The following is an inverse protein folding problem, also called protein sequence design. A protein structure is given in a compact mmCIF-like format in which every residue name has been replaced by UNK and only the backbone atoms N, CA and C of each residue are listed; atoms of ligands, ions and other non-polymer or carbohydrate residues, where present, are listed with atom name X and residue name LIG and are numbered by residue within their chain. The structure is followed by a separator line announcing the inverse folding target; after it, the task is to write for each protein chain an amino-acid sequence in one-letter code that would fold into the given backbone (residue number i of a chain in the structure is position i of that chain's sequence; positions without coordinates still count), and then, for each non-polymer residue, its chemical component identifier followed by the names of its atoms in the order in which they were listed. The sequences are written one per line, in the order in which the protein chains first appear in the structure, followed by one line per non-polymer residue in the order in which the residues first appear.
data_IF_660486667460
#
_entry.id   IF_660486667460
#
_cell.length_a   1.000
_cell.length_b   1.000
_cell.length_c   1.000
_cell.angle_alpha   90.00
_cell.angle_beta   90.00
_cell.angle_gamma   90.00
#
_symmetry.space_group_name_H-M   'P 1'
#
loop_
_entity.id
_entity.type
_entity.pdbx_description
1 polymer ?
#
# COMPACT_ATOMS: atom_id res chain seq x y z
N UNK A 1 6.90 -10.85 6.56
CA UNK A 1 7.78 -9.42 6.35
C UNK A 1 7.04 -8.16 7.30
N UNK A 2 7.67 -7.12 7.78
CA UNK A 2 7.14 -5.67 8.11
C UNK A 2 7.82 -4.86 7.78
N UNK A 3 6.96 -3.96 7.00
CA UNK A 3 7.48 -2.93 6.71
C UNK A 3 6.34 -1.47 6.97
N UNK A 4 7.16 -0.47 7.05
CA UNK A 4 6.62 0.87 7.33
C UNK A 4 7.08 2.33 6.68
N UNK A 5 5.72 3.05 6.06
CA UNK A 5 5.78 4.20 4.92
C UNK A 5 4.36 4.43 5.23
N UNK A 6 3.80 5.34 3.98
CA UNK A 6 2.94 5.97 3.69
C UNK A 6 1.95 5.62 3.10
N UNK A 7 0.69 5.55 2.69
CA UNK A 7 -0.11 4.81 2.08
C UNK A 7 -0.46 5.96 0.70
N UNK A 8 0.14 5.45 -0.37
CA UNK A 8 0.42 6.73 -1.92
C UNK A 8 -1.09 5.81 -2.98
N UNK A 9 -1.50 6.78 -3.55
CA UNK A 9 -2.29 6.57 -5.18
C UNK A 9 -1.50 5.92 -6.07
N UNK A 10 -1.35 5.20 -6.35
CA UNK A 10 -0.78 4.86 -7.66
C UNK A 10 -1.34 4.50 -9.40
N UNK A 11 -2.89 4.31 -8.89
CA UNK A 11 -3.44 4.11 -10.35
C UNK A 11 -4.53 5.45 -10.30
N UNK A 12 -5.11 6.05 -10.93
CA UNK A 12 -6.10 6.86 -11.51
C UNK A 12 -6.90 6.34 -12.38
N UNK A 13 -8.65 6.55 -12.75
CA UNK A 13 -9.65 6.29 -13.12
C UNK A 13 -9.59 7.32 -13.96
N UNK A 14 -10.44 7.72 -15.10
CA UNK A 14 -11.05 8.61 -15.93
C UNK A 14 -11.32 9.75 -15.25
N UNK A 15 -11.79 9.51 -14.09
CA UNK A 15 -12.78 10.87 -13.69
C UNK A 15 -11.83 10.80 -12.11
N UNK A 16 -10.59 10.76 -11.88
CA UNK A 16 -9.85 10.81 -10.69
C UNK A 16 -9.63 10.06 -9.86
N UNK A 17 -10.53 9.27 -9.70
CA UNK A 17 -10.45 8.31 -8.49
C UNK A 17 -9.31 7.42 -8.70
N UNK A 18 -8.52 7.34 -7.55
CA UNK A 18 -7.52 6.34 -7.04
C UNK A 18 -7.99 4.81 -7.32
N UNK A 19 -7.70 3.86 -8.12
CA UNK A 19 -7.91 2.83 -8.50
C UNK A 19 -7.22 1.90 -7.87
N UNK A 20 -5.77 2.01 -7.14
CA UNK A 20 -4.82 1.14 -6.44
C UNK A 20 -3.75 2.09 -5.61
N UNK A 21 -3.50 1.41 -4.87
CA UNK A 21 -2.59 1.95 -3.40
C UNK A 21 -1.43 1.28 -3.58
N UNK A 22 -0.15 1.95 -3.02
CA UNK A 22 1.21 1.84 -2.79
C UNK A 22 1.55 1.91 -0.96
N UNK A 23 2.44 1.10 -0.50
CA UNK A 23 3.12 1.80 0.27
C UNK A 23 4.50 2.44 0.10
N UNK A 24 4.57 3.69 -0.09
CA UNK A 24 5.88 4.19 -0.02
C UNK A 24 6.56 4.05 1.23
N UNK A 25 7.73 2.90 1.23
CA UNK A 25 8.48 2.47 2.34
C UNK A 25 9.24 3.18 3.12
N UNK A 26 9.76 3.37 4.13
CA UNK A 26 10.85 4.36 4.61
C UNK A 26 12.22 3.66 4.06
N UNK A 27 12.35 2.19 3.42
CA UNK A 27 13.57 1.69 2.64
C UNK A 27 13.57 2.73 1.19
N UNK A 28 13.20 3.47 1.08
CA UNK A 28 12.55 4.33 -0.59
C UNK A 28 12.23 3.64 -1.57
N UNK A 29 11.55 2.46 -1.56
CA UNK A 29 10.73 1.89 -2.30
C UNK A 29 9.54 1.60 -2.29
N UNK A 30 8.57 1.13 -3.53
CA UNK A 30 7.64 1.91 -3.31
C UNK A 30 7.07 0.05 -3.43
N UNK A 31 5.99 -0.05 -2.95
CA UNK A 31 5.62 -1.22 -2.81
C UNK A 31 3.57 -1.26 -3.27
N UNK A 32 3.24 -1.91 -4.41
CA UNK A 32 1.94 -2.30 -4.52
C UNK A 32 0.93 -3.00 -3.63
N UNK A 33 -0.29 -2.58 -3.30
CA UNK A 33 -0.85 -3.06 -2.39
C UNK A 33 -2.12 -4.39 -3.29
N UNK A 34 -1.79 -5.67 -3.11
CA UNK A 34 -2.31 -6.45 -3.50
C UNK A 34 -4.14 -6.43 -3.15
N UNK A 35 -4.94 -6.18 -3.92
CA UNK A 35 -6.34 -5.90 -3.59
C UNK A 35 -7.18 -7.40 -3.28
N UNK A 36 -6.35 -8.21 -3.27
CA UNK A 36 -6.48 -9.66 -3.32
C UNK A 36 -7.58 -10.26 -2.04
N UNK A 37 -7.02 -9.66 -0.96
CA UNK A 37 -7.83 -9.50 0.27
C UNK A 37 -8.33 -8.34 1.46
N UNK A 38 -9.43 -8.71 1.91
CA UNK A 38 -10.78 -7.51 2.25
C UNK A 38 -9.60 -6.27 3.25
N UNK A 39 -8.04 -7.08 3.81
CA UNK A 39 -7.27 -6.31 4.48
C UNK A 39 -6.38 -4.96 3.42
N UNK A 40 -5.90 -5.84 2.32
CA UNK A 40 -5.36 -4.88 1.64
C UNK A 40 -6.14 -3.60 1.04
N UNK A 41 -7.51 -4.35 0.26
CA UNK A 41 -8.60 -3.14 -0.14
C UNK A 41 -8.59 -1.86 0.87
N UNK A 42 -9.32 -2.93 2.86
CA UNK A 42 -9.24 -1.04 3.09
C UNK A 42 -7.99 -0.48 3.69
N UNK A 43 -6.94 -0.35 3.09
CA UNK A 43 -5.69 0.70 3.01
C UNK A 43 -5.90 1.48 2.00
N UNK A 44 -6.74 1.64 0.97
CA UNK A 44 -7.64 2.54 0.14
C UNK A 44 -7.82 3.98 1.32
N UNK A 45 -8.55 3.50 2.50
CA UNK A 45 -9.15 4.36 3.03
C UNK A 45 -8.08 5.13 3.72
N UNK A 46 -6.60 4.76 3.92
CA UNK A 46 -5.73 5.42 5.25
C UNK A 46 -4.71 6.05 3.78
N UNK A 47 -5.35 6.40 2.73
CA UNK A 47 -4.52 7.56 2.02
C UNK A 47 -3.70 8.39 3.01
N UNK A 48 -2.26 8.56 2.32
CA UNK A 48 -1.54 9.86 3.19
C UNK A 48 -1.44 9.82 4.78
N UNK A 49 -1.74 8.46 4.93
CA UNK A 49 -2.13 7.92 6.53
C UNK A 49 -0.25 7.31 6.37
N UNK A 50 0.72 7.36 7.57
CA UNK A 50 1.51 6.70 7.97
C UNK A 50 0.97 5.03 8.68
N UNK A 51 2.18 4.28 7.94
CA UNK A 51 1.25 2.61 8.48
C UNK A 51 2.42 1.71 8.67
N UNK A 52 2.62 0.78 9.78
CA UNK A 52 2.64 -0.46 9.61
C UNK A 52 2.52 -1.65 9.07
N UNK A 53 2.70 -2.03 7.94
CA UNK A 53 2.07 -3.70 7.44
C UNK A 53 3.03 -4.73 7.69
N UNK A 54 2.19 -5.33 7.88
CA UNK A 54 2.75 -7.38 8.16
C UNK A 54 2.34 -7.97 6.71
N UNK A 55 3.04 -8.84 6.20
CA UNK A 55 2.31 -9.45 5.04
C UNK A 55 3.24 -9.80 4.63
N UNK A 56 3.06 -10.74 2.97
CA UNK A 56 4.12 -11.38 2.33
C UNK A 56 4.54 -10.50 1.21
N UNK A 57 5.69 -10.09 0.75
CA UNK A 57 6.07 -9.52 -0.77
C UNK A 57 5.78 -11.18 -1.73
N UNK A 58 4.90 -10.69 -2.73
CA UNK A 58 5.36 -11.43 -4.03
C UNK A 58 6.34 -10.97 -4.92
N UNK A 59 7.81 -11.69 -4.54
CA UNK A 59 8.58 -10.93 -5.96
C UNK A 59 8.68 -11.11 -7.10
N UNK A 60 7.89 -12.00 -7.74
CA UNK A 60 7.13 -12.23 -9.12
C UNK A 60 6.16 -11.56 -9.86
N UNK A 61 5.98 -10.33 -9.54
CA UNK A 61 5.35 -9.48 -10.44
C UNK A 61 6.34 -8.96 -11.82
N UNK A 62 5.67 -9.93 -12.22
CA UNK A 62 5.70 -9.80 -14.22
C UNK A 62 5.40 -8.52 -14.51
N UNK A 63 6.89 -8.30 -15.21
CA UNK A 63 6.69 -6.91 -16.60
C UNK A 63 6.74 -5.72 -15.29
N UNK A 64 7.95 -5.38 -14.96
CA UNK A 64 7.89 -3.95 -14.85
C UNK A 64 7.12 -3.23 -13.61
N UNK A 65 6.10 -3.68 -12.78
CA UNK A 65 5.20 -3.37 -11.65
C UNK A 65 5.58 -3.33 -10.64
N UNK A 66 6.50 -3.35 -10.55
CA UNK A 66 7.01 -3.24 -8.38
C UNK A 66 6.62 -4.50 -7.86
N UNK A 67 7.11 -4.32 -6.69
CA UNK A 67 6.66 -5.51 -5.58
C UNK A 67 5.50 -4.76 -5.18
N UNK A 68 4.97 -6.69 -5.01
CA UNK A 68 3.26 -6.01 -4.48
C UNK A 68 3.40 -7.43 -3.29
N UNK A 69 2.67 -6.30 -2.76
CA UNK A 69 2.63 -6.81 -1.28
C UNK A 69 1.09 -7.53 -0.69
N UNK A 70 1.05 -8.71 -0.35
CA UNK A 70 0.06 -9.42 0.07
C UNK A 70 -0.28 -9.05 2.20
N UNK A 71 -1.23 -7.86 2.11
CA UNK A 71 -1.77 -7.56 3.64
C UNK A 71 -2.41 -8.67 4.70
N UNK A 72 -1.57 -8.93 5.58
CA UNK A 72 -2.01 -10.08 6.67
C UNK A 72 -2.68 -8.87 8.00
N UNK A 73 -1.95 -8.02 8.03
CA UNK A 73 -2.47 -6.75 9.02
C UNK A 73 -1.78 -5.34 8.53
N UNK A 74 -2.44 -4.54 9.48
CA UNK A 74 -1.52 -3.04 9.66
C UNK A 74 -1.76 -2.73 10.82
N UNK A 75 -1.33 -1.93 11.31
CA UNK A 75 -1.52 -0.71 12.49
C UNK A 75 -0.75 0.76 11.61
N UNK A 76 -1.83 1.83 12.61
CA UNK A 76 -1.75 3.13 11.78
C UNK A 76 -0.94 3.83 12.79
N UNK A 77 0.26 4.27 12.41
CA UNK A 77 1.48 4.85 13.23
C UNK A 77 1.35 6.47 13.59
N UNK A 78 0.83 7.36 12.66
CA UNK A 78 0.45 8.87 12.54
C UNK A 78 -0.96 8.91 11.82
N UNK A 79 -1.30 9.79 12.24
CA UNK A 79 -2.80 10.34 11.87
C UNK A 79 -2.54 11.91 11.13
N UNK A 80 -2.49 12.17 9.84
CA UNK A 80 -2.21 13.88 9.26
C UNK A 80 -2.76 14.80 10.61
N UNK A 81 -2.16 15.38 11.11
CA UNK A 81 -3.26 16.32 12.00
C UNK A 81 -4.10 17.51 11.48
N UNK A 82 -4.85 17.60 12.41
CA UNK A 82 -6.22 18.44 11.55
C UNK A 82 -5.88 19.72 10.89
#
# INVERSE_FOLDING_TARGET
MNLRGVIVPTDWDDIGNSTAVALAADDEQEYRISPENKTGRSLHQLLRMRVKIEGTVDSEAVDGHGKVILVNSYRILETPQP
#
